data_IF_560581305625
#
_entry.id   IF_560581305625
#
_cell.length_a   1.000
_cell.length_b   1.000
_cell.length_c   1.000
_cell.angle_alpha   90.00
_cell.angle_beta   90.00
_cell.angle_gamma   90.00
#
_symmetry.space_group_name_H-M   'P 1'
#
loop_
_entity.id
_entity.type
_entity.pdbx_description
1 polymer ?
#
# COMPACT_ATOMS: atom_id res chain seq x y z
N UNK A 1 -15.61 14.18 87.16
CA UNK A 1 -16.81 13.84 85.57
C UNK A 1 -16.72 15.07 84.61
N UNK A 2 -16.44 14.50 83.17
CA UNK A 2 -17.17 15.17 82.30
C UNK A 2 -16.76 16.63 81.92
N UNK A 3 -16.31 16.97 80.94
CA UNK A 3 -16.90 16.93 79.61
C UNK A 3 -15.67 16.89 78.33
N UNK A 4 -15.36 16.18 77.46
CA UNK A 4 -14.64 16.41 76.45
C UNK A 4 -15.63 16.25 75.15
N UNK A 5 -15.31 17.07 73.90
CA UNK A 5 -16.13 16.95 72.98
C UNK A 5 -16.97 18.14 72.36
N UNK A 6 -17.04 19.04 71.46
CA UNK A 6 -17.74 19.15 70.18
C UNK A 6 -16.94 18.93 68.76
N UNK A 7 -15.81 18.99 68.76
CA UNK A 7 -14.90 19.00 67.40
C UNK A 7 -15.45 17.68 66.74
N UNK A 8 -15.57 16.63 66.90
CA UNK A 8 -15.63 15.19 65.96
C UNK A 8 -16.97 14.91 65.57
N UNK A 9 -18.12 16.20 66.07
CA UNK A 9 -19.77 16.22 65.40
C UNK A 9 -20.07 17.02 63.86
N UNK A 10 -18.77 18.00 64.25
CA UNK A 10 -18.97 18.64 62.57
C UNK A 10 -18.18 17.62 61.46
N UNK A 11 -17.18 17.09 61.61
CA UNK A 11 -16.62 16.08 60.57
C UNK A 11 -17.67 14.92 60.00
N UNK A 12 -18.64 14.47 60.97
CA UNK A 12 -19.35 13.17 60.23
C UNK A 12 -19.96 13.61 59.76
N UNK A 13 -20.80 14.74 59.71
CA UNK A 13 -21.79 15.36 58.46
C UNK A 13 -20.88 16.27 57.12
N UNK A 14 -20.18 16.42 57.05
CA UNK A 14 -19.04 17.14 55.99
C UNK A 14 -18.78 16.23 55.09
N UNK A 15 -18.44 15.14 55.42
CA UNK A 15 -18.15 13.60 54.67
C UNK A 15 -19.53 13.13 53.73
N UNK A 16 -20.34 13.04 54.30
CA UNK A 16 -21.48 12.64 53.54
C UNK A 16 -22.26 13.62 52.53
N UNK A 17 -22.18 15.19 53.15
CA UNK A 17 -22.37 15.74 52.44
C UNK A 17 -21.65 16.40 51.26
N UNK A 18 -20.45 16.03 51.20
CA UNK A 18 -19.22 16.19 49.87
C UNK A 18 -19.49 14.87 49.26
N UNK A 19 -19.72 14.03 49.90
CA UNK A 19 -20.48 12.31 48.93
C UNK A 19 -21.70 12.76 48.27
N UNK A 20 -22.36 13.68 48.58
CA UNK A 20 -23.67 14.21 48.17
C UNK A 20 -23.78 14.87 46.93
N UNK A 21 -22.73 16.20 47.00
CA UNK A 21 -22.17 17.27 46.35
C UNK A 21 -21.90 16.37 45.00
N UNK A 22 -20.59 15.67 45.50
CA UNK A 22 -19.80 14.93 44.11
C UNK A 22 -21.02 13.90 43.48
N UNK A 23 -22.02 13.39 44.12
CA UNK A 23 -23.02 12.77 43.10
C UNK A 23 -23.98 13.23 42.50
N UNK A 24 -24.38 14.47 43.30
CA UNK A 24 -25.21 15.30 42.46
C UNK A 24 -24.95 16.15 41.14
N UNK A 25 -23.30 16.45 41.49
CA UNK A 25 -22.07 16.65 40.20
C UNK A 25 -22.49 16.07 39.19
N UNK A 26 -22.07 14.33 39.49
CA UNK A 26 -22.38 13.57 38.30
C UNK A 26 -23.72 12.93 37.87
N UNK A 27 -24.68 13.13 37.97
CA UNK A 27 -26.25 13.45 37.93
C UNK A 27 -26.67 14.70 37.24
N UNK A 28 -26.18 15.80 37.44
CA UNK A 28 -26.36 17.17 36.71
C UNK A 28 -25.64 16.86 35.53
N UNK A 29 -24.17 16.53 35.24
CA UNK A 29 -23.80 16.15 34.54
C UNK A 29 -24.35 15.35 33.26
N UNK A 30 -24.90 14.33 34.14
CA UNK A 30 -25.60 13.24 32.58
C UNK A 30 -26.69 13.50 31.83
N UNK A 31 -27.87 14.54 32.20
CA UNK A 31 -28.70 15.12 31.48
C UNK A 31 -28.13 16.82 30.29
N UNK A 32 -26.90 17.30 31.41
CA UNK A 32 -26.09 18.26 29.93
C UNK A 32 -25.17 17.23 29.04
N UNK A 33 -24.45 16.33 29.13
CA UNK A 33 -23.75 15.52 28.38
C UNK A 33 -24.82 15.15 27.13
N UNK A 34 -26.01 14.47 27.39
CA UNK A 34 -26.92 14.10 26.57
C UNK A 34 -27.47 15.08 25.86
N UNK A 35 -27.99 16.25 26.65
CA UNK A 35 -28.34 17.29 25.54
C UNK A 35 -27.09 17.75 24.68
N UNK A 36 -26.07 17.64 25.06
CA UNK A 36 -25.06 17.91 23.76
C UNK A 36 -24.84 16.76 23.39
N UNK A 37 -24.77 15.57 23.05
CA UNK A 37 -24.70 14.31 22.02
C UNK A 37 -25.95 14.71 21.73
N UNK A 38 -27.27 15.09 21.59
CA UNK A 38 -28.27 15.45 20.78
C UNK A 38 -28.22 16.70 20.23
N UNK A 39 -27.14 17.81 20.65
CA UNK A 39 -27.17 19.04 19.89
C UNK A 39 -25.67 18.65 18.88
N UNK A 40 -24.49 18.20 19.22
CA UNK A 40 -23.66 18.01 18.46
C UNK A 40 -24.12 16.68 17.67
N UNK A 41 -24.61 17.04 16.45
CA UNK A 41 -24.70 16.00 15.35
C UNK A 41 -23.52 15.16 15.32
N UNK A 42 -23.29 13.87 14.48
CA UNK A 42 -22.62 13.06 15.11
C UNK A 42 -20.82 13.26 14.21
N UNK A 43 -20.83 13.96 13.48
CA UNK A 43 -19.87 15.44 12.85
C UNK A 43 -19.50 16.54 13.76
N UNK A 44 -19.74 16.43 14.19
CA UNK A 44 -19.35 17.83 15.49
C UNK A 44 -18.58 17.39 16.52
N UNK A 45 -18.98 16.04 17.06
CA UNK A 45 -18.03 15.25 17.91
C UNK A 45 -16.62 14.82 17.11
N UNK A 46 -16.56 14.75 16.27
CA UNK A 46 -15.15 14.53 15.95
C UNK A 46 -14.27 15.79 15.48
N UNK A 47 -15.66 16.96 15.48
CA UNK A 47 -14.58 18.26 14.44
C UNK A 47 -14.49 19.09 16.06
N UNK A 48 -14.98 18.68 16.96
CA UNK A 48 -14.56 19.49 18.29
C UNK A 48 -13.34 18.93 18.83
N UNK A 49 -13.19 17.49 18.34
CA UNK A 49 -11.90 17.07 18.78
C UNK A 49 -10.43 17.39 18.25
N UNK A 50 -10.82 17.89 17.11
CA UNK A 50 -9.53 18.57 16.17
C UNK A 50 -9.61 20.12 16.94
N UNK A 51 -10.61 20.84 17.49
CA UNK A 51 -10.24 21.66 18.14
C UNK A 51 -9.06 22.23 19.65
N UNK A 52 -9.14 20.96 19.45
CA UNK A 52 -7.72 20.61 20.60
C UNK A 52 -6.86 19.88 20.12
N UNK A 53 -5.65 20.58 19.75
CA UNK A 53 -4.40 20.18 19.54
C UNK A 53 -3.79 19.40 18.15
N UNK A 54 -2.40 20.28 17.99
CA UNK A 54 -1.81 19.50 17.50
C UNK A 54 -1.16 18.06 17.72
N UNK A 55 -1.06 17.13 17.36
CA UNK A 55 -0.57 16.19 18.16
C UNK A 55 1.17 15.53 19.02
N UNK A 56 1.38 16.98 18.13
CA UNK A 56 2.86 17.34 18.42
C UNK A 56 2.46 17.86 20.61
N UNK A 57 1.76 18.78 20.10
CA UNK A 57 1.63 19.78 21.63
C UNK A 57 0.39 18.25 22.48
N UNK A 58 -0.14 17.77 21.80
CA UNK A 58 -0.83 17.06 22.97
C UNK A 58 -0.32 15.83 23.65
N UNK A 59 1.05 15.05 22.25
CA UNK A 59 2.01 14.15 23.38
C UNK A 59 3.01 15.16 24.41
N UNK A 60 2.85 16.19 24.47
CA UNK A 60 3.80 16.86 25.52
C UNK A 60 2.89 17.24 27.04
N UNK A 61 1.76 17.18 26.63
CA UNK A 61 0.90 17.14 27.81
C UNK A 61 0.01 16.11 28.44
N UNK A 62 0.54 15.27 27.80
CA UNK A 62 -0.11 13.35 28.13
C UNK A 62 0.29 13.01 29.02
N UNK A 63 2.00 13.31 29.46
CA UNK A 63 2.67 13.37 30.76
C UNK A 63 3.28 11.22 30.53
N UNK A 64 3.25 10.65 29.57
CA UNK A 64 3.88 9.12 29.12
C UNK A 64 2.28 8.22 28.79
N UNK A 65 0.98 8.79 28.81
CA UNK A 65 -0.40 8.01 28.46
C UNK A 65 -0.66 8.96 27.14
N UNK A 66 0.08 9.00 25.98
CA UNK A 66 0.72 9.10 24.74
C UNK A 66 -0.19 7.37 23.33
N UNK A 67 0.75 6.86 24.07
CA UNK A 67 0.03 5.66 23.46
C UNK A 67 -1.63 4.85 23.60
N UNK A 68 -2.11 4.89 24.92
CA UNK A 68 -3.70 5.38 25.25
C UNK A 68 -4.14 6.19 24.62
N UNK A 69 -3.65 7.58 24.42
CA UNK A 69 -4.52 8.62 23.60
C UNK A 69 -4.42 7.81 22.12
N UNK A 70 -3.54 7.50 21.77
CA UNK A 70 -3.37 7.47 20.61
C UNK A 70 -4.24 5.70 20.27
N UNK A 71 -4.33 5.31 20.84
CA UNK A 71 -5.51 3.87 21.07
C UNK A 71 -7.07 4.58 20.71
N UNK A 72 -7.06 5.34 21.72
CA UNK A 72 -8.73 6.40 21.42
C UNK A 72 -8.50 6.84 20.13
N UNK A 73 -7.39 7.77 19.75
CA UNK A 73 -8.16 8.55 18.87
C UNK A 73 -8.25 7.50 17.27
N UNK A 74 -7.29 6.04 16.94
CA UNK A 74 -7.79 5.06 16.35
C UNK A 74 -8.85 4.64 16.59
N UNK A 75 -9.54 4.37 17.67
CA UNK A 75 -11.15 3.84 17.53
C UNK A 75 -11.60 4.77 17.47
N UNK A 76 -11.41 6.58 17.54
CA UNK A 76 -12.01 7.19 16.46
C UNK A 76 -12.26 7.21 15.18
N UNK A 77 -11.00 7.22 14.74
CA UNK A 77 -10.43 7.03 13.07
C UNK A 77 -10.92 5.27 12.28
N UNK A 78 -11.67 4.68 12.97
CA UNK A 78 -12.31 3.54 12.75
C UNK A 78 -13.99 3.59 12.65
N UNK A 79 -14.12 4.59 13.56
CA UNK A 79 -15.59 4.86 14.15
C UNK A 79 -16.28 5.70 13.06
N UNK A 80 -15.38 6.83 12.57
CA UNK A 80 -15.34 7.95 11.67
C UNK A 80 -15.71 7.22 10.18
N UNK A 81 -14.64 6.56 9.88
CA UNK A 81 -14.45 5.73 8.76
C UNK A 81 -15.66 4.84 8.28
N UNK A 82 -15.75 4.16 9.54
CA UNK A 82 -16.72 3.27 9.22
C UNK A 82 -18.86 3.18 9.30
N UNK A 83 -18.76 4.87 9.97
CA UNK A 83 -20.00 5.38 9.80
C UNK A 83 -20.13 6.34 8.46
N UNK A 84 -18.71 6.55 8.09
CA UNK A 84 -19.10 7.29 6.67
C UNK A 84 -19.03 6.50 5.70
N UNK A 85 -18.54 5.24 5.69
CA UNK A 85 -18.86 3.99 4.68
C UNK A 85 -20.48 3.44 4.96
N UNK A 86 -20.75 3.04 6.21
CA UNK A 86 -22.24 2.69 6.06
C UNK A 86 -23.47 3.85 5.99
N UNK A 87 -22.96 5.04 5.75
CA UNK A 87 -23.93 6.50 5.20
C UNK A 87 -23.12 6.69 3.75
N UNK A 88 -22.89 5.22 2.97
CA UNK A 88 -22.09 5.85 1.73
C UNK A 88 -22.12 6.89 1.03
N UNK A 89 -21.05 7.94 2.43
CA UNK A 89 -21.02 9.05 1.51
C UNK A 89 -19.28 9.36 1.18
N UNK A 90 -19.01 10.41 -0.16
CA UNK A 90 -17.69 10.54 -0.47
C UNK A 90 -17.33 11.71 0.55
N UNK A 91 -17.40 12.36 1.41
CA UNK A 91 -16.35 12.87 1.97
C UNK A 91 -16.12 12.72 3.27
N UNK A 92 -14.47 12.41 3.53
CA UNK A 92 -13.75 11.92 4.49
C UNK A 92 -12.48 12.93 4.77
N UNK A 93 -13.29 14.10 4.93
CA UNK A 93 -12.12 15.29 5.28
C UNK A 93 -11.73 15.20 6.85
N UNK A 94 -12.25 14.77 8.00
CA UNK A 94 -11.64 14.65 9.22
C UNK A 94 -10.90 13.27 9.04
N UNK A 95 -10.63 12.03 8.46
CA UNK A 95 -10.04 11.04 8.04
C UNK A 95 -8.39 11.31 8.50
N UNK A 96 -7.99 12.22 7.50
CA UNK A 96 -6.42 12.12 7.61
C UNK A 96 -6.27 13.20 8.73
N UNK A 97 -6.36 13.88 9.21
CA UNK A 97 -6.30 14.92 10.41
C UNK A 97 -6.23 13.71 11.70
N UNK A 98 -7.28 13.06 11.89
CA UNK A 98 -7.41 12.07 12.63
C UNK A 98 -6.23 10.72 12.69
N UNK A 99 -5.99 10.96 11.98
CA UNK A 99 -4.92 9.89 11.54
C UNK A 99 -3.94 10.16 11.30
N UNK A 100 -3.58 11.59 11.18
CA UNK A 100 -2.17 12.28 11.53
C UNK A 100 -1.80 12.86 13.07
N UNK A 101 -3.06 12.74 13.80
CA UNK A 101 -2.77 12.71 15.23
C UNK A 101 -2.79 11.86 15.42
N UNK A 102 -3.51 10.63 15.62
CA UNK A 102 -2.97 9.31 15.67
C UNK A 102 -1.52 8.73 16.07
N UNK A 103 -1.14 9.35 14.61
CA UNK A 103 0.37 8.86 14.89
C UNK A 103 1.89 9.73 14.97
N UNK A 104 1.07 10.66 15.22
CA UNK A 104 1.97 11.83 16.07
C UNK A 104 2.08 11.71 17.24
N UNK A 105 0.59 10.58 18.29
CA UNK A 105 1.05 10.26 19.44
C UNK A 105 1.56 9.13 19.67
N UNK A 106 1.53 8.07 19.33
CA UNK A 106 2.20 7.20 18.63
C UNK A 106 3.06 6.44 17.57
N UNK A 107 4.21 6.74 17.13
CA UNK A 107 4.66 6.32 15.57
C UNK A 107 4.98 5.23 15.81
N UNK A 108 4.71 4.03 16.52
CA UNK A 108 5.26 3.08 17.04
C UNK A 108 3.71 2.10 16.53
N UNK A 109 2.06 2.75 16.23
CA UNK A 109 1.18 2.32 16.04
C UNK A 109 0.90 1.58 14.91
N UNK A 110 1.67 0.58 14.14
CA UNK A 110 1.71 0.14 12.82
C UNK A 110 0.07 0.06 12.08
N UNK A 111 -0.94 -0.41 12.82
CA UNK A 111 -2.32 -0.56 12.65
C UNK A 111 -2.96 0.70 11.54
N UNK A 112 -2.43 2.24 12.55
CA UNK A 112 -2.65 3.03 12.07
C UNK A 112 -2.17 3.34 10.50
N UNK A 113 -1.09 3.54 10.42
CA UNK A 113 -0.73 3.56 9.26
C UNK A 113 -1.47 2.35 8.05
N UNK A 114 -0.97 1.08 8.62
CA UNK A 114 -1.33 0.29 7.58
C UNK A 114 -2.74 0.29 7.15
N UNK A 115 -4.01 0.64 7.74
CA UNK A 115 -5.47 0.29 7.51
C UNK A 115 -5.34 1.84 7.44
N UNK A 116 -5.01 2.84 7.80
CA UNK A 116 -5.40 4.53 7.76
C UNK A 116 -4.88 4.79 6.52
N UNK A 117 -4.10 4.24 5.63
CA UNK A 117 -3.85 4.61 4.03
C UNK A 117 -4.37 3.33 3.16
N UNK A 118 -5.01 2.44 3.09
CA UNK A 118 -6.54 2.13 2.50
C UNK A 118 -7.31 2.46 2.82
N UNK A 119 -7.63 3.43 4.14
CA UNK A 119 -9.08 3.90 4.34
C UNK A 119 -8.81 5.36 3.50
N UNK A 120 -7.94 5.94 3.52
CA UNK A 120 -7.56 7.21 2.33
C UNK A 120 -7.15 6.92 0.95
N UNK A 121 -6.69 5.97 0.64
CA UNK A 121 -6.21 5.73 -1.04
C UNK A 121 -7.82 5.14 -1.50
N UNK A 122 -8.28 4.09 -1.05
CA UNK A 122 -9.53 3.45 -1.80
C UNK A 122 -10.65 4.61 -2.27
N UNK A 123 -11.00 4.46 -3.07
CA UNK A 123 -11.69 5.62 -3.72
C UNK A 123 -12.97 5.69 -3.39
N UNK A 124 -14.20 6.83 -3.62
CA UNK A 124 -15.42 7.13 -2.50
C UNK A 124 -16.10 6.03 -3.23
N UNK A 125 -17.35 5.42 -2.86
CA UNK A 125 -17.64 5.37 -1.39
C UNK A 125 -16.93 4.02 -0.14
N UNK A 126 -16.06 3.69 -1.60
CA UNK A 126 -15.04 2.98 -0.28
C UNK A 126 -13.98 3.32 0.88
N UNK A 127 -13.38 4.77 0.08
CA UNK A 127 -12.32 5.29 1.38
C UNK A 127 -12.81 6.94 0.76
N UNK A 128 -11.11 7.48 0.78
CA UNK A 128 -11.60 9.16 1.11
C UNK A 128 -10.88 9.41 -0.20
N UNK A 129 -9.97 8.44 -1.47
CA UNK A 129 -9.92 8.89 -2.48
C UNK A 129 -8.31 9.56 -2.42
N UNK A 130 -7.91 9.68 -1.05
CA UNK A 130 -6.73 10.45 -1.41
C UNK A 130 -5.20 9.86 -1.38
N UNK A 131 -4.57 9.16 -2.07
CA UNK A 131 -3.60 8.12 -2.45
C UNK A 131 -2.51 8.87 -2.12
N UNK A 132 -2.52 10.45 -2.16
CA UNK A 132 -1.17 10.95 -1.91
C UNK A 132 -0.82 10.97 -0.32
N UNK A 133 -1.88 11.50 0.23
CA UNK A 133 -1.94 11.59 1.46
C UNK A 133 -1.84 10.32 2.37
N UNK A 134 -2.01 9.23 1.74
CA UNK A 134 -2.21 7.97 1.95
C UNK A 134 -0.65 7.68 2.22
N UNK A 135 0.01 7.98 0.84
CA UNK A 135 1.66 7.94 0.39
C UNK A 135 2.19 8.66 1.69
N UNK A 136 1.91 10.36 1.93
CA UNK A 136 2.10 10.33 2.89
C UNK A 136 2.68 10.00 4.24
N UNK A 137 1.76 9.30 4.76
CA UNK A 137 0.88 8.86 6.15
C UNK A 137 2.16 7.39 6.13
N UNK A 138 1.95 6.77 5.11
CA UNK A 138 3.25 5.17 4.94
C UNK A 138 4.41 5.84 5.05
N UNK A 139 5.39 6.78 4.50
CA UNK A 139 6.04 7.55 4.47
C UNK A 139 6.55 7.63 5.77
N UNK A 140 5.56 8.77 6.35
CA UNK A 140 5.92 8.67 8.14
C UNK A 140 6.12 7.45 8.65
N UNK A 141 5.27 6.32 8.43
CA UNK A 141 5.10 5.06 9.31
C UNK A 141 6.96 4.66 9.15
N UNK A 142 6.74 4.62 7.77
CA UNK A 142 8.43 3.85 7.23
C UNK A 142 9.83 4.67 8.35
N UNK A 143 9.79 5.62 8.05
CA UNK A 143 10.51 6.45 9.22
C UNK A 143 10.72 6.41 10.55
N UNK A 144 9.70 5.77 10.72
CA UNK A 144 9.35 5.71 12.59
C UNK A 144 9.40 4.18 12.27
N UNK A 145 9.58 3.21 11.51
CA UNK A 145 9.42 2.16 11.36
C UNK A 145 10.18 1.40 10.65
N UNK A 146 11.32 1.63 10.00
CA UNK A 146 12.01 0.99 9.06
C UNK A 146 12.24 -0.17 8.96
N UNK A 147 12.27 -0.92 9.64
CA UNK A 147 12.58 -2.58 9.55
C UNK A 147 10.88 -3.54 9.27
N UNK A 148 10.21 -2.59 9.86
CA UNK A 148 8.86 -2.86 8.82
C UNK A 148 8.25 -3.36 7.43
N UNK A 149 8.73 -4.32 7.19
CA UNK A 149 8.64 -4.72 5.51
C UNK A 149 7.32 -4.01 5.00
N UNK A 150 6.35 -4.90 5.86
CA UNK A 150 4.77 -4.66 5.56
C UNK A 150 3.71 -2.86 4.96
N UNK A 151 4.99 -2.11 5.78
CA UNK A 151 4.45 -0.55 5.52
C UNK A 151 5.35 -0.59 3.58
N UNK A 152 6.62 -1.09 3.62
CA UNK A 152 6.86 -1.10 2.11
C UNK A 152 5.57 -1.91 1.25
N UNK A 153 4.96 -3.05 1.31
CA UNK A 153 4.30 -3.78 0.34
C UNK A 153 2.82 -2.74 0.80
N UNK A 154 2.24 -2.05 2.03
CA UNK A 154 1.15 -1.20 1.62
C UNK A 154 1.28 -0.12 0.54
N UNK A 155 2.84 0.73 0.95
CA UNK A 155 3.17 1.67 -0.04
C UNK A 155 3.54 0.96 -1.72
N UNK A 156 4.14 0.11 -1.76
CA UNK A 156 3.98 -0.27 -3.16
C UNK A 156 2.74 -0.82 -3.69
N UNK A 157 1.62 -0.88 -3.24
CA UNK A 157 0.33 -1.64 -3.59
C UNK A 157 -0.59 0.04 -3.77
N UNK A 158 -0.32 0.97 -3.13
CA UNK A 158 -0.85 2.53 -3.91
C UNK A 158 -0.09 2.78 -5.08
N UNK A 159 0.78 2.73 -5.50
CA UNK A 159 2.08 3.21 -6.51
C UNK A 159 1.03 2.30 -7.61
N UNK A 160 0.70 0.88 -7.32
CA UNK A 160 0.78 -0.15 -8.44
C UNK A 160 -0.55 0.11 -8.88
N UNK A 161 -2.03 0.33 -7.62
CA UNK A 161 -2.76 0.69 -8.06
C UNK A 161 -3.73 1.43 -8.16
N UNK A 162 -3.13 2.93 -7.78
CA UNK A 162 -3.85 3.83 -7.39
C UNK A 162 -3.26 5.32 -8.56
N UNK A 163 -1.87 4.84 -8.41
CA UNK A 163 -1.16 5.84 -9.28
C UNK A 163 -0.33 5.57 -10.38
N UNK A 164 -0.55 4.10 -11.11
CA UNK A 164 0.07 3.36 -11.89
C UNK A 164 1.29 3.83 -12.07
N UNK A 165 2.20 3.70 -11.29
CA UNK A 165 3.73 4.05 -11.26
C UNK A 165 4.22 2.88 -10.93
N UNK A 166 4.42 2.03 -12.10
CA UNK A 166 5.34 0.71 -12.15
C UNK A 166 6.74 0.84 -11.53
N UNK A 167 7.46 1.87 -12.40
CA UNK A 167 9.01 2.52 -11.98
C UNK A 167 8.92 2.35 -10.19
N UNK A 168 8.55 2.80 -9.68
CA UNK A 168 8.44 3.50 -8.15
C UNK A 168 7.44 2.34 -7.27
N UNK A 169 6.76 1.44 -7.84
CA UNK A 169 6.16 0.51 -7.44
C UNK A 169 7.53 -0.54 -7.14
N UNK A 170 8.10 -0.76 -8.48
CA UNK A 170 9.21 -2.17 -8.45
C UNK A 170 10.50 -1.36 -7.50
N UNK A 171 10.67 -0.46 -7.45
CA UNK A 171 12.16 0.50 -6.70
C UNK A 171 11.04 0.18 -5.17
N UNK A 172 10.00 0.52 -4.72
CA UNK A 172 8.89 0.01 -3.52
C UNK A 172 9.56 -1.40 -2.54
N UNK A 173 8.85 -2.49 -3.75
CA UNK A 173 8.91 -3.39 -3.27
C UNK A 173 10.46 -4.03 -3.56
N UNK A 174 11.47 -3.76 -4.15
CA UNK A 174 12.55 -4.33 -4.29
C UNK A 174 13.48 -3.94 -2.76
N UNK A 175 13.46 -2.30 -2.41
CA UNK A 175 13.88 -2.58 -0.81
C UNK A 175 13.30 -2.87 0.02
N UNK A 176 11.77 -3.14 -0.06
CA UNK A 176 10.71 -3.66 1.07
C UNK A 176 11.24 -4.98 1.23
N UNK A 177 11.65 -5.83 -0.22
CA UNK A 177 11.84 -7.28 0.16
C UNK A 177 13.29 -7.54 0.38
N UNK A 178 14.51 -6.35 1.14
CA UNK A 178 15.48 -6.35 1.43
C UNK A 178 15.23 -6.23 3.35
N UNK A 179 14.14 -6.05 3.60
CA UNK A 179 13.70 -5.44 5.01
C UNK A 179 13.42 -6.81 5.78
N UNK A 180 14.09 -7.13 7.34
CA UNK A 180 13.81 -8.31 8.10
C UNK A 180 12.36 -8.86 7.81
N UNK A 181 12.34 -9.88 7.93
CA UNK A 181 10.94 -10.91 7.81
C UNK A 181 10.50 -10.37 6.70
N UNK A 182 10.89 -10.27 5.33
CA UNK A 182 9.98 -9.86 3.98
C UNK A 182 9.71 -10.84 3.23
N UNK A 183 8.62 -11.04 2.77
CA UNK A 183 8.11 -12.42 1.87
C UNK A 183 9.10 -12.34 1.08
N UNK A 184 9.57 -13.36 0.05
CA UNK A 184 9.81 -13.81 -1.16
C UNK A 184 9.40 -13.32 -2.72
N UNK A 185 7.78 -13.08 -2.32
CA UNK A 185 6.95 -12.77 -3.27
C UNK A 185 7.24 -11.17 -3.70
N UNK A 186 8.02 -10.46 -2.24
CA UNK A 186 8.00 -9.17 -2.94
C UNK A 186 9.11 -8.72 -3.98
N UNK A 187 9.99 -9.87 -3.89
CA UNK A 187 11.43 -9.40 -4.96
C UNK A 187 11.14 -10.12 -6.50
N UNK A 188 9.75 -10.43 -6.49
CA UNK A 188 9.52 -11.23 -7.38
C UNK A 188 8.09 -10.04 -7.99
N UNK A 189 7.44 -9.92 -7.28
CA UNK A 189 6.49 -8.32 -7.21
C UNK A 189 7.68 -7.71 -7.86
N UNK A 190 8.89 -6.87 -7.61
CA UNK A 190 9.85 -6.02 -8.01
C UNK A 190 10.41 -6.36 -9.36
N UNK A 191 10.38 -7.81 -9.42
CA UNK A 191 10.68 -8.02 -10.97
C UNK A 191 9.79 -8.37 -12.15
N UNK A 192 8.49 -8.35 -11.95
CA UNK A 192 7.34 -8.61 -12.52
C UNK A 192 7.08 -7.17 -12.95
N UNK A 193 6.58 -6.12 -11.56
CA UNK A 193 5.88 -4.95 -12.27
C UNK A 193 7.23 -3.85 -12.91
N UNK A 194 8.66 -4.77 -12.85
CA UNK A 194 9.91 -3.27 -14.07
C UNK A 194 9.59 -3.98 -15.35
N UNK A 195 8.94 -5.35 -15.43
CA UNK A 195 8.73 -6.12 -16.83
C UNK A 195 7.41 -4.92 -17.47
N UNK A 196 6.21 -4.75 -16.43
CA UNK A 196 5.00 -4.09 -16.81
C UNK A 196 5.17 -2.80 -17.25
N UNK A 197 6.77 -2.05 -16.67
CA UNK A 197 6.65 -0.66 -16.26
C UNK A 197 7.52 -0.36 -17.74
N UNK A 198 7.99 -1.16 -18.07
CA UNK A 198 8.72 -1.23 -19.24
C UNK A 198 10.62 -1.14 -19.14
N UNK A 199 10.74 -1.39 -18.22
CA UNK A 199 12.18 -1.47 -17.26
C UNK A 199 12.89 -2.96 -17.47
N UNK A 200 12.82 -3.35 -18.73
CA UNK A 200 12.99 -4.96 -19.08
C UNK A 200 14.66 -5.67 -18.36
N UNK A 201 15.30 -4.75 -18.52
CA UNK A 201 16.53 -5.16 -17.68
C UNK A 201 16.53 -4.85 -16.44
N UNK A 202 15.98 -4.24 -15.69
CA UNK A 202 16.05 -4.50 -14.08
C UNK A 202 15.08 -5.57 -13.99
N UNK A 203 14.31 -5.94 -14.41
CA UNK A 203 13.57 -7.17 -14.55
C UNK A 203 14.30 -8.18 -14.67
N UNK A 204 14.81 -8.18 -15.85
CA UNK A 204 15.87 -9.46 -15.96
C UNK A 204 17.02 -9.53 -14.48
N UNK A 205 18.02 -8.59 -14.51
CA UNK A 205 18.33 -8.58 -13.40
C UNK A 205 17.90 -9.30 -11.70
N UNK A 206 16.55 -8.71 -11.28
CA UNK A 206 15.78 -9.38 -10.43
C UNK A 206 15.01 -10.41 -10.27
N UNK A 207 14.76 -10.93 -11.76
CA UNK A 207 14.90 -12.37 -11.87
C UNK A 207 15.89 -13.67 -11.59
N UNK A 208 17.31 -12.78 -12.61
CA UNK A 208 18.15 -13.82 -12.36
C UNK A 208 18.64 -14.15 -10.71
N UNK A 209 18.82 -12.74 -10.03
CA UNK A 209 19.00 -12.86 -8.45
C UNK A 209 17.83 -13.76 -7.75
N UNK A 210 16.67 -13.86 -8.36
CA UNK A 210 15.89 -15.00 -7.55
C UNK A 210 16.39 -15.97 -8.29
N UNK A 211 16.60 -16.55 -9.66
CA UNK A 211 16.98 -17.52 -9.77
C UNK A 211 18.09 -18.82 -9.20
N UNK A 212 18.86 -17.61 -8.68
CA UNK A 212 20.03 -18.17 -8.41
C UNK A 212 19.83 -18.52 -6.61
N UNK A 213 18.93 -17.83 -6.16
CA UNK A 213 18.15 -18.26 -4.06
C UNK A 213 18.01 -20.01 -4.67
N UNK A 214 18.99 -20.15 -3.44
CA UNK A 214 19.01 -21.80 -3.91
C UNK A 214 17.85 -22.31 -3.37
N UNK A 215 16.81 -22.09 -2.31
CA UNK A 215 15.73 -22.84 -1.14
C UNK A 215 14.67 -23.03 -1.84
N UNK A 216 14.19 -22.68 -3.02
CA UNK A 216 12.83 -23.03 -3.38
C UNK A 216 13.07 -23.39 -4.54
N UNK A 217 12.42 -24.59 -5.41
CA UNK A 217 12.55 -25.26 -6.67
C UNK A 217 11.57 -24.73 -7.33
N UNK A 218 10.25 -24.43 -7.17
CA UNK A 218 9.11 -23.59 -7.94
C UNK A 218 9.29 -22.07 -8.09
N UNK A 219 10.01 -21.75 -6.75
CA UNK A 219 10.55 -20.27 -7.18
C UNK A 219 11.54 -19.97 -8.17
N UNK A 220 12.46 -21.16 -8.07
CA UNK A 220 13.40 -20.77 -9.64
C UNK A 220 13.02 -21.01 -11.05
N UNK A 221 12.28 -22.06 -10.66
CA UNK A 221 11.56 -22.55 -12.30
C UNK A 221 10.35 -21.51 -12.26
N UNK A 222 9.67 -20.37 -11.63
CA UNK A 222 9.21 -19.46 -12.05
C UNK A 222 10.36 -18.48 -12.55
N UNK A 223 11.06 -17.97 -12.17
CA UNK A 223 12.20 -16.95 -12.58
C UNK A 223 12.44 -17.43 -13.99
N UNK A 224 12.84 -18.47 -14.03
CA UNK A 224 13.56 -19.28 -15.55
C UNK A 224 12.90 -18.77 -16.63
N UNK A 225 11.43 -19.20 -16.00
CA UNK A 225 10.14 -18.88 -17.53
C UNK A 225 9.91 -17.64 -17.56
N UNK A 226 10.49 -16.37 -16.54
CA UNK A 226 10.13 -15.19 -16.87
C UNK A 226 11.26 -14.98 -17.18
N UNK A 227 12.36 -15.12 -17.23
CA UNK A 227 14.01 -14.36 -18.11
C UNK A 227 13.50 -15.19 -19.82
N UNK A 228 13.10 -16.62 -19.94
CA UNK A 228 12.54 -17.15 -20.83
C UNK A 228 11.63 -16.11 -21.55
N UNK A 229 10.52 -15.61 -20.94
CA UNK A 229 9.68 -14.63 -21.62
C UNK A 229 10.50 -13.42 -22.02
N UNK A 230 10.99 -12.75 -21.14
CA UNK A 230 12.03 -11.44 -21.52
C UNK A 230 12.60 -11.77 -22.43
N UNK A 231 13.53 -12.85 -22.40
CA UNK A 231 14.45 -13.34 -23.88
C UNK A 231 13.62 -13.34 -25.28
N UNK A 232 12.22 -14.06 -25.19
CA UNK A 232 11.58 -14.23 -26.18
C UNK A 232 10.76 -13.12 -26.58
N UNK A 233 10.22 -12.42 -25.57
CA UNK A 233 9.94 -10.43 -26.13
C UNK A 233 11.16 -9.69 -26.50
N UNK A 234 12.09 -9.91 -26.11
CA UNK A 234 13.54 -9.23 -26.84
C UNK A 234 13.43 -9.45 -28.25
N UNK A 235 13.53 -10.93 -28.63
CA UNK A 235 13.95 -11.29 -29.86
C UNK A 235 12.82 -10.54 -30.80
N UNK A 236 11.51 -11.28 -30.43
CA UNK A 236 10.78 -10.75 -31.22
C UNK A 236 10.59 -9.25 -31.59
N UNK A 237 11.22 -8.69 -30.70
CA UNK A 237 11.04 -6.47 -31.02
C UNK A 237 12.01 -6.74 -32.26
N UNK A 238 13.26 -7.35 -31.90
CA UNK A 238 14.25 -7.33 -32.53
C UNK A 238 14.25 -7.88 -34.35
N UNK A 239 13.65 -9.17 -33.93
CA UNK A 239 12.96 -9.68 -35.18
C UNK A 239 11.63 -9.02 -36.12
N UNK A 240 10.51 -8.33 -35.50
CA UNK A 240 10.00 -7.33 -35.51
C UNK A 240 10.96 -6.03 -36.89
N UNK A 241 11.60 -5.35 -36.27
CA UNK A 241 12.46 -4.69 -36.36
C UNK A 241 12.96 -4.99 -37.96
N UNK A 242 13.18 -6.18 -37.82
CA UNK A 242 14.23 -6.76 -39.48
C UNK A 242 12.97 -6.84 -40.26
N UNK A 243 12.20 -7.58 -40.04
CA UNK A 243 10.62 -7.76 -40.90
C UNK A 243 10.02 -6.25 -41.53
N UNK A 244 9.98 -4.79 -40.44
CA UNK A 244 10.14 -3.77 -41.37
C UNK A 244 11.35 -3.04 -41.96
N UNK A 245 11.92 -3.50 -41.56
CA UNK A 245 13.16 -3.16 -42.56
C UNK A 245 13.34 -3.77 -43.93
N UNK A 246 12.91 -5.03 -43.97
CA UNK A 246 12.71 -6.02 -45.06
C UNK A 246 11.72 -5.56 -45.84
N UNK A 247 10.44 -4.93 -45.33
CA UNK A 247 9.62 -4.51 -45.98
C UNK A 247 9.97 -3.14 -46.96
N UNK A 248 10.56 -2.31 -45.85
CA UNK A 248 10.60 -1.00 -46.33
C UNK A 248 11.82 -1.08 -47.95
N UNK A 249 13.11 -1.66 -47.73
CA UNK A 249 13.72 -2.26 -48.79
C UNK A 249 12.88 -2.94 -50.08
N UNK A 250 12.43 -4.17 -49.95
CA UNK A 250 11.88 -4.91 -50.95
C UNK A 250 10.18 -4.44 -51.38
N UNK A 251 9.82 -3.47 -50.96
CA UNK A 251 8.42 -2.82 -50.92
C UNK A 251 7.10 -4.10 -50.66
N UNK A 252 7.09 -5.27 -50.34
CA UNK A 252 6.53 -5.92 -49.97
C UNK A 252 6.65 -6.60 -48.40
N UNK A 253 5.80 -7.27 -47.92
CA UNK A 253 6.17 -7.75 -46.60
C UNK A 253 6.40 -9.44 -46.95
N UNK A 254 7.41 -9.77 -45.55
CA UNK A 254 8.19 -10.93 -45.56
C UNK A 254 6.61 -12.28 -45.77
N UNK A 255 6.91 -12.90 -46.24
CA UNK A 255 5.94 -14.45 -45.95
C UNK A 255 6.28 -15.29 -44.90
N UNK A 256 7.45 -15.14 -44.74
CA UNK A 256 8.14 -16.38 -44.13
C UNK A 256 9.60 -15.69 -43.47
N UNK A 257 10.27 -16.29 -42.67
CA UNK A 257 11.62 -16.13 -41.97
C UNK A 257 12.65 -16.72 -42.94
N UNK A 258 12.25 -17.53 -43.63
CA UNK A 258 13.40 -18.36 -44.93
C UNK A 258 13.63 -16.87 -45.42
N UNK A 259 12.42 -16.18 -46.14
CA UNK A 259 12.86 -14.82 -47.71
C UNK A 259 13.78 -14.14 -46.39
N UNK A 260 13.74 -13.73 -45.46
CA UNK A 260 14.92 -12.95 -44.73
C UNK A 260 16.27 -13.65 -43.92
N UNK A 261 16.30 -14.81 -44.35
CA UNK A 261 17.71 -15.87 -44.70
C UNK A 261 18.15 -15.63 -45.58
N UNK A 262 17.17 -15.99 -46.74
CA UNK A 262 17.97 -15.98 -48.32
C UNK A 262 17.85 -14.49 -48.66
N UNK A 263 17.54 -13.58 -48.18
CA UNK A 263 17.89 -12.03 -48.44
C UNK A 263 18.80 -11.51 -47.62
N UNK A 264 19.53 -12.18 -46.43
CA UNK A 264 20.65 -12.02 -45.92
C UNK A 264 20.43 -11.53 -44.42
N UNK A 265 19.26 -11.01 -44.47
CA UNK A 265 18.88 -9.97 -43.09
C UNK A 265 19.21 -10.86 -41.68
N UNK A 266 19.15 -12.65 -41.65
CA UNK A 266 19.06 -13.24 -40.74
C UNK A 266 20.36 -14.53 -41.37
N UNK A 267 21.06 -14.99 -40.19
CA UNK A 267 22.12 -16.01 -40.53
C UNK A 267 21.33 -17.13 -40.92
N UNK A 268 20.25 -17.65 -40.23
CA UNK A 268 19.55 -18.59 -40.43
C UNK A 268 17.74 -18.43 -39.69
N UNK A 269 17.36 -19.56 -39.49
CA UNK A 269 15.96 -19.93 -38.66
C UNK A 269 16.06 -19.13 -37.51
N UNK A 270 15.29 -18.18 -37.21
CA UNK A 270 15.60 -17.78 -35.76
C UNK A 270 14.38 -18.60 -35.07
N UNK A 271 15.43 -18.87 -33.85
CA UNK A 271 14.08 -19.85 -33.19
C UNK A 271 13.85 -19.14 -31.69
N UNK A 272 13.41 -19.48 -31.01
CA UNK A 272 13.02 -18.53 -29.40
C UNK A 272 13.73 -19.64 -28.51
N UNK A 273 13.81 -18.93 -27.01
CA UNK A 273 14.38 -19.59 -25.83
C UNK A 273 14.31 -20.78 -25.61
N UNK A 274 13.60 -21.41 -25.85
CA UNK A 274 13.55 -23.24 -26.18
C UNK A 274 13.77 -23.73 -27.37
N UNK A 275 14.40 -23.13 -28.01
CA UNK A 275 14.80 -23.68 -29.57
C UNK A 275 14.16 -23.88 -30.25
N UNK A 276 12.66 -23.23 -30.37
CA UNK A 276 11.56 -23.37 -31.29
C UNK A 276 11.07 -22.61 -32.23
N UNK A 277 10.94 -22.95 -33.36
CA UNK A 277 11.33 -21.49 -34.29
C UNK A 277 10.61 -20.70 -34.36
N UNK A 278 10.39 -19.41 -34.54
CA UNK A 278 9.70 -18.13 -34.28
C UNK A 278 9.00 -18.45 -35.63
N UNK A 279 7.47 -17.95 -36.32
CA UNK A 279 6.75 -17.66 -37.26
C UNK A 279 6.15 -16.06 -37.23
N UNK A 280 6.10 -15.61 -38.30
CA UNK A 280 4.99 -14.88 -38.86
C UNK A 280 3.51 -14.94 -38.67
N UNK A 281 2.64 -14.30 -37.95
CA UNK A 281 1.61 -14.11 -37.69
C UNK A 281 0.99 -13.70 -38.65
N UNK A 282 -0.51 -13.75 -38.70
CA UNK A 282 -1.39 -12.99 -40.00
C UNK A 282 -1.16 -11.29 -40.50
N UNK A 283 -1.03 -10.88 -39.10
CA UNK A 283 -0.61 -9.58 -38.71
C UNK A 283 0.67 -9.04 -39.21
N UNK A 284 1.65 -9.67 -39.76
CA UNK A 284 2.96 -9.93 -40.21
C UNK A 284 3.95 -9.68 -39.36
N UNK A 285 3.47 -9.84 -38.24
CA UNK A 285 4.47 -9.59 -37.17
C UNK A 285 4.59 -11.10 -36.24
N UNK A 286 6.04 -11.05 -36.10
CA UNK A 286 6.75 -12.47 -35.30
C UNK A 286 6.49 -12.54 -33.81
N UNK A 287 5.61 -14.11 -33.62
CA UNK A 287 4.72 -14.37 -32.87
C UNK A 287 5.78 -16.08 -32.52
N UNK A 288 5.30 -16.16 -31.33
CA UNK A 288 5.62 -17.75 -31.10
C UNK A 288 4.94 -19.08 -31.75
N UNK A 289 6.35 -20.02 -31.83
CA UNK A 289 5.79 -20.88 -32.56
C UNK A 289 4.59 -22.02 -31.62
N UNK A 290 4.05 -22.91 -32.74
CA UNK A 290 2.81 -23.55 -31.61
C UNK A 290 3.16 -24.88 -30.84
N UNK A 291 4.83 -24.69 -30.74
CA UNK A 291 5.61 -25.81 -29.69
C UNK A 291 5.96 -25.10 -28.57
N UNK A 292 6.34 -23.79 -29.01
CA UNK A 292 7.18 -23.47 -27.71
C UNK A 292 5.93 -23.10 -26.51
N UNK A 293 6.98 -23.47 -25.14
CA UNK A 293 7.33 -23.28 -24.06
C UNK A 293 6.76 -22.32 -23.35
N UNK A 294 7.35 -20.88 -24.00
CA UNK A 294 7.44 -19.67 -23.54
C UNK A 294 5.99 -19.09 -23.78
N UNK A 295 6.14 -18.63 -22.18
CA UNK A 295 4.45 -17.95 -21.37
C UNK A 295 4.70 -16.16 -21.92
N UNK A 296 4.12 -15.72 -22.69
CA UNK A 296 4.55 -14.21 -22.45
C UNK A 296 3.53 -13.08 -21.75
N UNK A 297 2.49 -14.23 -21.20
CA UNK A 297 1.32 -13.65 -20.62
C UNK A 297 2.47 -13.47 -19.02
N UNK A 298 3.24 -14.40 -19.00
CA UNK A 298 4.11 -13.86 -17.47
C UNK A 298 4.17 -11.94 -17.40
N UNK A 299 4.18 -11.04 -18.47
CA UNK A 299 4.81 -10.11 -18.82
C UNK A 299 3.82 -8.88 -18.33
N UNK A 300 2.62 -9.30 -18.24
CA UNK A 300 1.56 -8.16 -18.44
C UNK A 300 1.00 -7.83 -17.41
#
# INVERSE_FOLDING_TARGET
MTALTPLAARRRFIRPMCGILIAAGFLALWPLQRSIDQLQGAQAQFADVLYLSSGTTLRRYCLGYEGLLADVYWTRVVQYFGRQRLAHSTRFELLGPLLRITTELDPQLLTAYRFGSIFLAEKPPGGAGQPQEALQLLRRGIVANPDYWRLWQDLGFIYYWDLKDYRNTSRIFRIGSERPGALPWMRAMAASVAAQGGEIQTSRILWTEIARQVDNDAIRQSAEAHLLALDAEQQITALNALLDRYRDQQGHAASSFAELVVAGYLPGLPVDPTGVPYVIGAKGRTILGPRSKVDLALLQ
#
